data_IF_778984233980
#
_entry.id   IF_778984233980
#
_cell.length_a   1.000
_cell.length_b   1.000
_cell.length_c   1.000
_cell.angle_alpha   90.00
_cell.angle_beta   90.00
_cell.angle_gamma   90.00
#
_symmetry.space_group_name_H-M   'P 1'
#
loop_
_entity.id
_entity.type
_entity.pdbx_description
1 polymer ?
#
# COMPACT_ATOMS: atom_id res chain seq x y z
N UNK A 1 -63.07 12.01 42.00
CA UNK A 1 -62.53 11.86 40.31
C UNK A 1 -61.18 11.36 39.76
N UNK A 2 -61.07 10.00 39.68
CA UNK A 2 -61.73 9.34 38.19
C UNK A 2 -60.63 10.41 37.33
N UNK A 3 -59.43 9.82 35.87
CA UNK A 3 -59.91 8.55 35.21
C UNK A 3 -58.04 8.56 35.14
N UNK A 4 -57.79 7.50 34.80
CA UNK A 4 -56.71 6.65 33.78
C UNK A 4 -55.89 7.23 33.28
N UNK A 5 -54.72 5.98 33.55
CA UNK A 5 -54.36 5.58 31.94
C UNK A 5 -53.69 5.63 30.67
N UNK A 6 -52.93 5.34 30.51
CA UNK A 6 -52.09 4.43 30.13
C UNK A 6 -51.32 3.65 29.04
N UNK A 7 -50.12 3.52 28.80
CA UNK A 7 -49.49 2.52 27.87
C UNK A 7 -48.60 3.45 26.89
N UNK A 8 -47.66 2.58 26.21
CA UNK A 8 -46.70 1.53 26.34
C UNK A 8 -45.38 1.99 26.11
N UNK A 9 -44.23 1.31 25.95
CA UNK A 9 -43.87 0.02 25.06
C UNK A 9 -42.56 0.11 25.48
N UNK A 10 -41.61 -0.61 26.11
CA UNK A 10 -40.13 -1.09 26.10
C UNK A 10 -40.00 -1.73 26.91
N UNK A 11 -39.96 -3.43 27.52
CA UNK A 11 -39.56 -3.77 27.99
C UNK A 11 -39.79 -5.67 27.57
N UNK A 12 -38.96 -6.62 27.68
CA UNK A 12 -38.35 -7.48 26.79
C UNK A 12 -38.31 -7.93 25.74
N UNK A 13 -36.97 -8.06 25.21
CA UNK A 13 -36.37 -9.26 25.30
C UNK A 13 -34.81 -9.68 25.34
N UNK A 14 -34.08 -10.31 25.99
CA UNK A 14 -33.79 -11.45 25.99
C UNK A 14 -33.32 -12.28 27.55
N UNK A 15 -33.85 -13.16 27.78
CA UNK A 15 -33.30 -14.27 28.85
C UNK A 15 -32.45 -15.19 28.59
N UNK A 16 -31.65 -15.30 28.99
CA UNK A 16 -31.35 -16.71 30.15
C UNK A 16 -30.92 -17.89 29.15
N UNK A 17 -29.53 -18.20 28.59
CA UNK A 17 -29.45 -19.88 28.82
C UNK A 17 -28.14 -20.25 29.06
N UNK A 18 -27.51 -20.39 30.26
CA UNK A 18 -26.27 -20.80 30.82
C UNK A 18 -26.45 -22.21 30.79
N UNK A 19 -26.44 -23.58 30.30
CA UNK A 19 -26.41 -24.44 30.89
C UNK A 19 -25.25 -25.70 29.58
N UNK A 20 -24.42 -26.06 29.95
CA UNK A 20 -23.78 -27.21 30.20
C UNK A 20 -23.32 -27.83 28.01
N UNK A 21 -21.95 -28.49 28.40
CA UNK A 21 -21.82 -29.80 28.07
C UNK A 21 -21.65 -29.88 26.60
N UNK A 22 -20.90 -30.42 25.56
CA UNK A 22 -19.77 -31.20 25.75
C UNK A 22 -19.12 -30.86 24.45
N UNK A 23 -17.50 -31.05 24.43
CA UNK A 23 -16.60 -31.74 23.83
C UNK A 23 -16.89 -31.67 21.92
N UNK A 24 -15.91 -31.21 21.65
CA UNK A 24 -14.62 -31.51 20.58
C UNK A 24 -13.76 -31.05 20.89
N UNK A 25 -12.38 -31.46 20.85
CA UNK A 25 -11.04 -31.41 20.29
C UNK A 25 -10.68 -30.38 19.26
N UNK A 26 -10.21 -29.42 19.12
CA UNK A 26 -8.89 -29.66 18.53
C UNK A 26 -7.63 -29.13 18.65
N UNK A 27 -6.42 -30.51 19.53
CA UNK A 27 -5.17 -29.87 19.55
C UNK A 27 -4.26 -28.66 18.61
N UNK A 28 -3.82 -27.90 18.97
CA UNK A 28 -3.18 -26.90 19.07
C UNK A 28 -1.90 -26.85 19.71
N UNK A 29 -0.96 -27.92 19.35
CA UNK A 29 0.30 -28.07 20.49
C UNK A 29 0.97 -26.68 20.00
N UNK A 30 0.59 -26.08 21.74
CA UNK A 30 1.33 -24.68 22.28
C UNK A 30 2.49 -25.36 22.73
N UNK A 31 3.62 -25.21 22.84
CA UNK A 31 4.99 -25.59 23.50
C UNK A 31 5.30 -24.28 24.09
N UNK A 32 4.63 -24.23 25.22
CA UNK A 32 4.83 -23.68 26.36
C UNK A 32 6.72 -23.46 26.46
N UNK A 33 7.26 -22.54 26.08
CA UNK A 33 8.72 -22.85 26.89
C UNK A 33 8.71 -22.73 28.26
N UNK A 34 8.76 -23.10 28.82
CA UNK A 34 8.87 -23.33 30.42
C UNK A 34 10.59 -23.15 30.42
N UNK A 35 10.95 -21.68 31.22
CA UNK A 35 12.11 -21.28 31.54
C UNK A 35 12.71 -21.74 32.94
N UNK A 36 12.58 -23.27 32.56
CA UNK A 36 13.10 -23.13 34.05
C UNK A 36 14.38 -22.81 35.10
N UNK A 37 14.76 -21.97 35.67
CA UNK A 37 15.54 -21.24 36.37
C UNK A 37 16.41 -22.05 37.54
N UNK A 38 16.77 -22.65 36.82
CA UNK A 38 17.68 -23.87 37.90
C UNK A 38 18.82 -22.96 38.88
N UNK A 39 18.54 -22.49 39.95
CA UNK A 39 19.63 -22.13 40.92
C UNK A 39 20.44 -23.42 40.88
N UNK A 40 21.53 -23.34 40.95
CA UNK A 40 22.65 -24.13 41.05
C UNK A 40 24.10 -22.92 41.32
N UNK A 41 24.15 -22.99 43.24
CA UNK A 41 25.10 -22.37 42.89
C UNK A 41 26.51 -22.44 42.54
N UNK A 42 27.12 -21.82 41.99
CA UNK A 42 28.79 -21.21 41.79
C UNK A 42 29.51 -20.78 42.49
N UNK A 43 30.23 -20.98 42.46
CA UNK A 43 31.58 -20.79 43.95
C UNK A 43 32.35 -19.67 42.57
N UNK A 44 32.73 -18.82 43.49
CA UNK A 44 33.55 -17.53 42.81
C UNK A 44 34.15 -17.20 42.11
N UNK A 45 34.56 -16.19 40.67
CA UNK A 45 35.51 -15.67 40.08
C UNK A 45 37.14 -15.90 40.64
N UNK A 46 37.97 -16.32 40.26
CA UNK A 46 39.29 -15.96 40.13
C UNK A 46 39.36 -15.56 38.76
N UNK A 47 40.38 -13.96 38.80
CA UNK A 47 40.22 -13.59 37.36
C UNK A 47 41.92 -13.59 36.52
N UNK A 48 41.32 -14.22 35.27
CA UNK A 48 42.49 -14.78 34.76
C UNK A 48 42.25 -13.90 33.06
N UNK A 49 43.41 -13.07 32.76
CA UNK A 49 43.29 -12.67 31.48
C UNK A 49 43.80 -13.18 30.79
N UNK A 50 42.92 -13.95 29.39
CA UNK A 50 43.46 -14.89 28.02
C UNK A 50 42.39 -14.37 27.00
N UNK A 51 42.60 -13.61 25.88
CA UNK A 51 42.07 -12.98 25.06
C UNK A 51 41.41 -14.36 23.89
N UNK A 52 40.05 -14.68 24.12
CA UNK A 52 39.96 -15.57 23.51
C UNK A 52 39.32 -14.96 22.53
N UNK A 53 39.86 -15.29 21.04
CA UNK A 53 38.86 -14.88 20.04
C UNK A 53 37.86 -15.89 19.41
N UNK A 54 36.85 -15.10 19.42
CA UNK A 54 35.11 -15.75 19.07
C UNK A 54 34.92 -15.60 17.92
N UNK A 55 35.79 -16.58 16.83
CA UNK A 55 35.38 -16.96 15.53
C UNK A 55 34.25 -17.37 15.25
N UNK A 56 33.26 -16.76 15.79
CA UNK A 56 31.78 -17.27 15.24
C UNK A 56 31.73 -17.67 14.06
N UNK A 57 30.88 -19.06 13.24
CA UNK A 57 30.67 -19.58 12.15
C UNK A 57 29.12 -19.35 12.13
N UNK A 58 28.67 -18.45 11.52
CA UNK A 58 27.53 -18.19 11.17
C UNK A 58 26.98 -19.57 10.30
N UNK A 59 26.66 -20.49 11.02
CA UNK A 59 26.10 -22.12 10.02
C UNK A 59 24.62 -21.72 9.71
N UNK A 60 24.71 -21.23 8.61
CA UNK A 60 23.36 -20.42 7.96
C UNK A 60 22.46 -22.11 7.43
N UNK A 61 21.62 -22.42 8.45
CA UNK A 61 20.49 -23.29 7.65
C UNK A 61 19.17 -23.06 6.49
N UNK A 62 19.63 -23.51 5.29
CA UNK A 62 18.82 -23.11 4.50
C UNK A 62 17.58 -24.31 4.25
N UNK A 63 16.29 -23.60 4.82
CA UNK A 63 15.09 -23.86 4.31
C UNK A 63 14.52 -23.90 3.30
N UNK A 64 13.86 -24.44 2.95
CA UNK A 64 13.13 -24.90 1.62
C UNK A 64 12.11 -24.22 1.69
N UNK A 65 11.36 -23.28 1.54
CA UNK A 65 10.26 -22.33 1.71
C UNK A 65 9.09 -23.35 1.13
N UNK A 66 8.68 -24.38 1.47
CA UNK A 66 7.20 -24.66 0.96
C UNK A 66 6.51 -23.43 0.59
N UNK A 67 6.13 -23.46 -0.45
CA UNK A 67 5.45 -22.43 -1.81
C UNK A 67 4.24 -22.41 -0.40
N UNK A 68 3.67 -21.49 0.59
CA UNK A 68 2.46 -21.58 0.59
C UNK A 68 1.88 -20.18 -0.11
N UNK A 69 1.34 -20.12 -1.65
CA UNK A 69 0.49 -19.15 -1.99
C UNK A 69 -0.35 -18.41 -1.41
N UNK A 70 -0.10 -17.82 -0.85
CA UNK A 70 -0.64 -16.50 -0.63
C UNK A 70 -1.11 -15.25 -1.58
N UNK A 71 -2.20 -16.26 -1.83
CA UNK A 71 -3.16 -15.15 -3.13
C UNK A 71 -2.84 -13.68 -2.59
N UNK A 72 -2.26 -12.70 -2.46
CA UNK A 72 -2.20 -11.31 -2.90
C UNK A 72 -2.65 -11.49 -4.12
N UNK A 73 -3.57 -10.61 -4.41
CA UNK A 73 -4.11 -10.51 -5.57
C UNK A 73 -3.27 -9.45 -6.24
N UNK A 74 -2.06 -10.45 -6.84
CA UNK A 74 -1.22 -9.88 -8.25
C UNK A 74 -2.18 -9.85 -9.62
N UNK A 75 -2.59 -8.04 -9.22
CA UNK A 75 -3.32 -7.62 -10.69
C UNK A 75 -2.51 -7.67 -11.48
N UNK A 76 -2.09 -8.77 -11.89
CA UNK A 76 -0.98 -9.46 -13.66
C UNK A 76 -2.09 -9.14 -13.96
N UNK A 77 -2.10 -7.79 -14.72
CA UNK A 77 -2.97 -7.25 -15.77
C UNK A 77 -2.29 -7.88 -17.55
N UNK A 78 -2.44 -9.23 -17.73
CA UNK A 78 -2.30 -9.78 -18.87
C UNK A 78 -3.32 -8.77 -20.01
N UNK A 79 -2.10 -8.30 -20.95
CA UNK A 79 -2.19 -7.48 -22.26
C UNK A 79 -2.74 -7.60 -23.02
N UNK A 80 -4.18 -8.40 -22.92
CA UNK A 80 -5.04 -8.66 -24.00
C UNK A 80 -5.30 -7.58 -25.19
N UNK A 81 -4.34 -6.85 -25.49
CA UNK A 81 -4.32 -5.82 -26.67
C UNK A 81 -5.02 -6.15 -27.79
N UNK A 82 -6.83 -5.89 -27.62
CA UNK A 82 -7.48 -5.59 -29.13
C UNK A 82 -7.20 -4.65 -30.26
N UNK A 83 -6.15 -5.60 -30.88
CA UNK A 83 -5.79 -4.57 -31.86
C UNK A 83 -6.79 -4.02 -32.98
N UNK A 84 -7.48 -3.12 -32.95
CA UNK A 84 -7.82 -2.64 -33.87
C UNK A 84 -7.67 -0.60 -33.60
N UNK A 85 -6.96 0.06 -34.63
CA UNK A 85 -7.32 1.28 -35.28
C UNK A 85 -6.60 2.42 -33.87
N UNK A 86 -5.94 3.15 -34.21
CA UNK A 86 -5.64 4.58 -33.92
C UNK A 86 -4.76 5.11 -33.10
N UNK A 87 -3.03 5.52 -33.79
CA UNK A 87 -1.99 5.88 -33.26
C UNK A 87 -2.23 6.79 -31.78
N UNK A 88 -2.99 7.01 -31.24
CA UNK A 88 -3.08 8.04 -30.51
C UNK A 88 -3.80 7.50 -28.90
N UNK A 89 -4.37 5.97 -29.51
CA UNK A 89 -4.74 5.50 -28.16
C UNK A 89 -3.94 4.63 -27.71
N UNK A 90 -2.88 4.11 -27.81
CA UNK A 90 -1.87 4.10 -27.10
C UNK A 90 -1.30 4.02 -26.12
N UNK A 91 -1.95 5.50 -25.80
CA UNK A 91 -1.50 6.04 -24.42
C UNK A 91 -2.39 5.77 -23.41
N UNK A 92 -3.57 5.95 -23.71
CA UNK A 92 -4.85 5.51 -22.86
C UNK A 92 -5.17 3.99 -22.37
N UNK A 93 -5.04 3.97 -21.24
CA UNK A 93 -5.40 2.58 -20.63
C UNK A 93 -6.38 3.08 -19.52
N UNK A 94 -7.70 1.76 -19.41
CA UNK A 94 -8.32 1.73 -18.16
C UNK A 94 -7.39 1.22 -17.04
N UNK A 95 -7.89 1.96 -15.46
CA UNK A 95 -7.06 1.16 -14.91
C UNK A 95 -8.61 1.22 -13.66
N UNK A 96 -7.85 -0.14 -12.79
CA UNK A 96 -8.96 -0.27 -11.34
C UNK A 96 -8.07 0.53 -10.44
N UNK A 97 -8.79 1.54 -9.49
CA UNK A 97 -8.53 1.80 -8.84
C UNK A 97 -9.46 1.52 -7.63
N UNK A 98 -8.40 1.99 -6.13
CA UNK A 98 -9.83 1.74 -4.81
C UNK A 98 -10.42 3.06 -4.64
N UNK A 99 -9.29 3.79 -4.91
CA UNK A 99 -9.68 5.60 -4.67
C UNK A 99 -9.16 6.74 -5.63
N UNK A 100 -9.26 7.58 -5.65
CA UNK A 100 -9.03 8.99 -6.56
C UNK A 100 -7.59 9.61 -5.78
N UNK A 101 -7.00 8.58 -4.66
CA UNK A 101 -5.94 9.36 -4.27
C UNK A 101 -4.73 9.70 -5.17
N UNK A 102 -3.76 11.22 -5.05
CA UNK A 102 -2.51 11.19 -6.17
C UNK A 102 -1.77 9.81 -6.21
N UNK A 103 -1.56 9.61 -4.87
CA UNK A 103 -0.30 8.55 -4.35
C UNK A 103 -0.68 7.20 -5.29
N UNK A 104 -1.96 6.90 -4.95
CA UNK A 104 -2.31 5.65 -5.52
C UNK A 104 -2.26 5.28 -7.04
N UNK A 105 -3.08 6.78 -7.78
CA UNK A 105 -3.21 6.63 -8.76
C UNK A 105 -1.77 6.58 -9.80
N UNK A 106 -0.56 7.22 -9.11
CA UNK A 106 0.58 7.23 -9.37
C UNK A 106 1.12 6.12 -9.48
N UNK A 107 1.28 5.45 -8.37
CA UNK A 107 1.25 3.65 -8.18
C UNK A 107 0.85 2.71 -9.17
N UNK A 108 -0.65 2.92 -9.76
CA UNK A 108 -1.35 1.55 -10.67
C UNK A 108 -1.18 2.24 -11.99
N UNK A 109 -0.79 3.72 -12.38
CA UNK A 109 -1.06 4.00 -13.37
C UNK A 109 0.63 3.98 -14.60
N UNK A 110 1.35 4.65 -13.14
CA UNK A 110 3.02 4.59 -13.58
C UNK A 110 3.66 3.16 -13.12
N UNK A 111 3.05 2.63 -12.53
CA UNK A 111 3.80 1.75 -12.16
C UNK A 111 5.02 1.77 -11.03
N UNK A 112 4.92 2.73 -10.50
CA UNK A 112 5.74 2.93 -9.83
C UNK A 112 5.94 2.67 -8.27
N UNK A 113 7.11 1.36 -7.14
CA UNK A 113 6.91 1.07 -6.01
C UNK A 113 6.20 2.47 -5.21
N UNK A 114 5.66 2.16 -3.78
CA UNK A 114 5.04 3.10 -3.19
C UNK A 114 5.86 4.04 -2.87
N UNK A 115 7.48 3.54 -2.61
CA UNK A 115 8.47 3.61 -1.63
C UNK A 115 9.03 4.88 -2.33
N UNK A 116 9.20 4.74 -3.25
CA UNK A 116 9.96 5.76 -4.53
C UNK A 116 8.40 6.91 -4.74
N UNK A 117 7.80 6.83 -4.65
CA UNK A 117 6.09 7.79 -4.59
C UNK A 117 6.51 8.92 -3.87
N UNK A 118 6.91 8.16 -2.02
CA UNK A 118 7.01 8.55 -1.01
C UNK A 118 8.54 9.23 -0.73
N UNK A 119 9.21 8.97 -1.34
CA UNK A 119 10.65 9.51 -1.52
C UNK A 119 10.65 10.78 -2.04
N UNK A 120 10.07 10.70 -3.48
CA UNK A 120 9.73 11.84 -4.48
C UNK A 120 8.69 12.66 -4.17
N UNK A 121 7.70 12.65 -3.28
CA UNK A 121 7.15 13.44 -2.45
C UNK A 121 7.80 14.31 -1.41
N UNK A 122 8.48 13.73 -0.71
CA UNK A 122 9.13 14.45 0.45
C UNK A 122 10.46 15.42 -0.42
N UNK A 123 10.45 14.84 -1.39
CA UNK A 123 11.70 15.22 -2.40
C UNK A 123 11.03 16.82 -3.20
N UNK A 124 9.46 16.79 -3.58
CA UNK A 124 8.90 17.90 -4.18
C UNK A 124 9.18 17.70 -5.67
N UNK A 125 9.35 16.50 -5.85
CA UNK A 125 9.24 15.69 -7.33
C UNK A 125 7.62 15.79 -7.70
N UNK A 126 6.55 15.51 -7.18
CA UNK A 126 5.01 15.62 -7.32
C UNK A 126 4.58 17.15 -7.56
N UNK A 127 3.71 16.72 -8.98
CA UNK A 127 2.88 18.08 -9.13
C UNK A 127 1.91 17.45 -9.53
N UNK A 128 0.51 18.41 -9.28
CA UNK A 128 -0.90 18.09 -9.49
C UNK A 128 -1.04 19.39 -10.27
N UNK A 129 -1.32 19.51 -11.52
CA UNK A 129 -1.98 20.48 -11.81
C UNK A 129 -0.53 21.69 -12.39
N UNK A 130 0.46 20.97 -12.45
CA UNK A 130 1.76 21.96 -12.61
C UNK A 130 2.33 22.65 -11.21
N UNK A 131 1.33 22.31 -10.05
CA UNK A 131 1.45 22.78 -8.82
C UNK A 131 2.17 22.09 -7.68
N UNK A 132 3.40 22.00 -6.74
CA UNK A 132 4.05 21.37 -6.02
C UNK A 132 2.40 20.95 -4.83
N UNK A 133 2.75 19.21 -4.95
CA UNK A 133 1.79 18.51 -4.31
C UNK A 133 2.07 18.99 -2.61
N UNK A 134 0.80 19.33 -2.21
CA UNK A 134 0.89 20.07 -0.70
C UNK A 134 0.52 18.78 0.14
N UNK A 135 -0.14 17.91 0.23
CA UNK A 135 -0.77 16.62 0.71
C UNK A 135 0.01 15.76 -0.03
N UNK A 136 0.18 14.36 0.81
CA UNK A 136 0.36 13.06 -0.10
C UNK A 136 -0.07 12.76 -0.67
N UNK A 137 -1.74 12.57 -0.35
CA UNK A 137 -3.00 11.94 -0.38
C UNK A 137 -4.33 12.88 -1.14
N UNK A 138 -3.69 13.72 -1.48
CA UNK A 138 -4.57 14.62 -2.44
C UNK A 138 -5.44 14.08 -3.33
N UNK A 139 -7.35 14.36 -2.72
CA UNK A 139 -8.17 13.83 -4.01
C UNK A 139 -8.15 14.64 -5.31
N UNK A 140 -8.05 13.32 -6.30
CA UNK A 140 -8.35 14.14 -8.15
C UNK A 140 -9.10 13.81 -8.38
N UNK A 141 -9.54 14.85 -9.20
CA UNK A 141 -10.37 14.88 -10.07
C UNK A 141 -10.06 14.53 -12.01
N UNK A 142 -11.49 14.56 -12.70
CA UNK A 142 -11.68 13.94 -13.78
C UNK A 142 -10.86 15.41 -14.59
N UNK A 143 -10.16 15.08 -15.92
CA UNK A 143 -9.44 16.45 -15.91
C UNK A 143 -8.05 16.63 -15.48
N UNK A 144 -7.92 15.98 -14.29
CA UNK A 144 -6.46 16.61 -13.66
C UNK A 144 -5.20 15.73 -14.34
N UNK A 145 -4.31 16.77 -14.07
CA UNK A 145 -2.83 16.48 -14.84
C UNK A 145 -2.15 16.45 -13.47
N UNK A 146 -1.07 14.95 -13.17
CA UNK A 146 -0.33 14.64 -12.23
C UNK A 146 0.68 14.18 -12.75
N UNK A 147 1.81 14.50 -12.59
CA UNK A 147 3.30 14.75 -13.19
C UNK A 147 4.47 14.14 -11.90
N UNK A 148 4.95 13.53 -12.11
CA UNK A 148 6.50 12.97 -10.96
C UNK A 148 7.64 13.29 -11.96
N UNK A 149 8.13 14.38 -11.39
CA UNK A 149 9.63 14.36 -11.86
C UNK A 149 10.84 13.64 -11.79
N UNK A 150 11.41 11.92 -12.72
CA UNK A 150 12.05 11.29 -12.19
C UNK A 150 13.80 12.01 -12.38
N UNK A 151 14.06 12.83 -12.70
CA UNK A 151 15.18 13.43 -13.00
C UNK A 151 15.76 14.58 -14.00
N UNK A 152 16.90 14.76 -14.02
CA UNK A 152 17.52 15.48 -15.24
C UNK A 152 17.35 14.92 -16.87
N UNK A 153 17.46 15.43 -17.57
CA UNK A 153 17.77 14.91 -18.92
C UNK A 153 18.89 14.43 -19.05
N UNK A 154 19.84 13.88 -19.12
CA UNK A 154 21.20 13.65 -20.07
C UNK A 154 21.53 14.39 -20.99
N UNK A 155 20.63 15.04 -22.37
CA UNK A 155 20.99 14.98 -23.16
C UNK A 155 21.10 16.75 -22.81
N UNK A 156 20.04 17.04 -22.56
CA UNK A 156 19.47 18.50 -22.09
C UNK A 156 19.24 18.89 -20.62
N UNK A 157 20.10 19.67 -19.67
CA UNK A 157 19.75 20.08 -18.61
C UNK A 157 19.00 20.82 -18.36
N UNK A 158 18.55 21.73 -19.28
CA UNK A 158 17.63 22.48 -19.42
C UNK A 158 15.83 22.00 -18.97
N UNK A 159 15.71 20.29 -19.23
CA UNK A 159 14.78 19.85 -19.37
C UNK A 159 14.69 18.50 -18.33
N UNK A 160 13.35 18.30 -17.70
CA UNK A 160 13.08 16.99 -16.62
C UNK A 160 12.72 15.83 -17.78
N UNK A 161 12.96 14.77 -17.25
CA UNK A 161 12.48 13.71 -17.74
C UNK A 161 11.10 13.70 -17.13
N UNK A 162 9.69 13.39 -17.00
CA UNK A 162 8.59 13.06 -16.03
C UNK A 162 7.97 12.03 -16.32
N UNK A 163 7.22 11.25 -15.80
CA UNK A 163 5.87 11.02 -15.47
C UNK A 163 4.71 11.69 -15.95
N UNK A 164 3.90 11.63 -16.95
CA UNK A 164 2.69 12.44 -17.00
C UNK A 164 1.65 11.28 -17.16
N UNK A 165 0.27 11.56 -15.55
CA UNK A 165 -0.83 10.92 -15.76
C UNK A 165 -1.99 12.29 -16.28
N UNK A 166 -2.90 11.83 -17.13
CA UNK A 166 -3.76 12.61 -17.29
C UNK A 166 -5.08 11.90 -16.98
N UNK A 167 -6.34 12.45 -16.22
CA UNK A 167 -7.26 11.66 -15.86
C UNK A 167 -8.34 11.78 -17.18
N UNK A 168 -8.43 11.01 -17.95
CA UNK A 168 -9.79 11.31 -18.63
C UNK A 168 -11.24 11.24 -18.50
N UNK A 169 -11.65 10.10 -17.88
CA UNK A 169 -12.63 9.59 -17.26
C UNK A 169 -12.85 9.01 -15.99
N UNK A 170 -14.00 9.02 -14.96
CA UNK A 170 -13.96 8.04 -13.57
C UNK A 170 -15.03 7.49 -13.86
N UNK A 171 -14.97 6.04 -13.95
CA UNK A 171 -16.62 4.96 -14.22
C UNK A 171 -16.65 4.71 -12.63
N UNK A 172 -17.58 4.77 -12.15
CA UNK A 172 -17.92 4.39 -10.61
C UNK A 172 -19.06 3.12 -10.87
N UNK A 173 -18.70 1.77 -11.12
CA UNK A 173 -19.85 0.63 -11.53
C UNK A 173 -19.99 -0.05 -10.08
N UNK A 174 -19.68 0.48 -8.69
CA UNK A 174 -20.15 0.11 -7.68
C UNK A 174 -19.14 0.81 -6.27
N UNK A 175 -20.07 0.32 -5.40
CA UNK A 175 -19.09 1.19 -4.29
C UNK A 175 -17.51 0.37 -3.60
N UNK A 176 -17.17 -0.54 -4.36
CA UNK A 176 -16.07 -1.32 -3.95
C UNK A 176 -14.97 -0.84 -4.74
N UNK A 177 -15.10 -0.27 -6.05
CA UNK A 177 -13.59 -0.09 -7.27
C UNK A 177 -14.16 0.73 -7.38
N UNK A 178 -13.23 1.80 -8.60
CA UNK A 178 -13.34 2.82 -9.18
C UNK A 178 -12.53 2.21 -10.86
N UNK A 179 -13.43 2.59 -11.60
CA UNK A 179 -12.53 2.37 -12.92
C UNK A 179 -12.18 3.42 -13.72
N UNK A 180 -10.90 3.61 -14.23
CA UNK A 180 -10.20 5.14 -14.75
C UNK A 180 -10.08 4.97 -15.84
N UNK A 181 -10.12 6.20 -16.97
CA UNK A 181 -9.40 5.90 -18.40
C UNK A 181 -8.16 6.91 -18.11
N UNK A 182 -7.45 6.68 -18.56
CA UNK A 182 -6.56 7.70 -18.26
C UNK A 182 -5.33 7.60 -19.20
N UNK A 183 -4.92 8.83 -19.67
CA UNK A 183 -3.98 9.17 -20.73
C UNK A 183 -2.29 9.09 -20.08
N UNK A 184 -1.38 8.17 -20.17
CA UNK A 184 -0.18 7.93 -19.41
C UNK A 184 0.63 8.13 -20.44
N UNK A 185 1.96 8.68 -20.02
CA UNK A 185 3.10 8.83 -20.03
C UNK A 185 4.18 8.87 -19.00
N UNK A 186 4.57 7.36 -19.48
CA UNK A 186 5.81 6.93 -18.50
C UNK A 186 7.48 7.46 -18.60
N UNK A 187 7.72 8.14 -19.51
CA UNK A 187 8.96 9.11 -19.86
C UNK A 187 8.43 10.31 -20.37
N UNK A 188 7.93 11.03 -20.35
CA UNK A 188 8.14 12.64 -21.42
C UNK A 188 9.25 13.50 -20.95
N UNK A 189 9.91 14.20 -21.96
CA UNK A 189 10.82 14.83 -21.93
C UNK A 189 10.31 16.57 -21.68
N UNK A 190 10.58 17.17 -20.67
CA UNK A 190 9.64 18.38 -20.78
C UNK A 190 10.48 19.49 -20.51
N UNK A 191 10.36 21.19 -21.11
CA UNK A 191 11.04 22.31 -20.20
C UNK A 191 10.93 22.39 -18.70
N UNK A 192 11.83 23.14 -18.30
CA UNK A 192 12.25 23.26 -16.94
C UNK A 192 11.10 24.56 -16.61
N UNK A 193 10.90 25.56 -18.14
CA UNK A 193 10.07 26.47 -17.69
C UNK A 193 8.29 26.22 -17.26
N UNK A 194 7.94 25.26 -18.32
CA UNK A 194 6.29 25.25 -17.49
C UNK A 194 6.17 24.97 -16.27
N UNK A 195 7.46 24.69 -15.59
CA UNK A 195 6.83 24.26 -13.79
C UNK A 195 7.13 25.80 -12.79
N UNK A 196 7.39 26.68 -13.68
CA UNK A 196 7.83 27.85 -12.86
C UNK A 196 6.37 29.28 -12.71
N UNK A 197 5.84 29.03 -13.35
CA UNK A 197 5.17 30.06 -13.52
C UNK A 197 3.61 29.79 -12.64
N UNK A 198 3.49 29.23 -11.66
CA UNK A 198 2.18 28.89 -10.40
C UNK A 198 2.92 28.95 -9.07
N UNK A 199 3.60 29.69 -8.73
CA UNK A 199 3.99 29.69 -7.21
C UNK A 199 2.78 30.73 -6.55
#
# INVERSE_FOLDING_TARGET
MALKNFSRFSQLYFNSILRSSSITSNALSRSFITLTINNKSYPALKNGTNSISLVCEQKRYKYDKKGSTKQSAEVDSDDELSEFDDVDKQKIAKIKVQSLRADLLLKVALGIARNKIEASFYEGKIRLNGKKLSKKSVHCNEGDVLDIIKGDSPTNSEHFVIGRLEILSVETDGEEFIYLTVKRFKSLTVEKEEFKHHQ
#
